data_IF_649749066729
#
_entry.id   IF_649749066729
#
_cell.length_a   1.000
_cell.length_b   1.000
_cell.length_c   1.000
_cell.angle_alpha   90.00
_cell.angle_beta   90.00
_cell.angle_gamma   90.00
#
_symmetry.space_group_name_H-M   'P 1'
#
loop_
_entity.id
_entity.type
_entity.pdbx_description
1 polymer ?
#
# COMPACT_ATOMS: atom_id res chain seq x y z
N UNK A 1 -13.68 -4.71 28.92
CA UNK A 1 -13.10 -4.41 27.87
C UNK A 1 -13.22 -3.08 27.02
N UNK A 2 -12.38 -2.26 26.82
CA UNK A 2 -13.61 -1.20 25.97
C UNK A 2 -13.27 -1.80 24.48
N UNK A 3 -14.47 -1.91 23.63
CA UNK A 3 -14.52 -1.92 22.58
C UNK A 3 -13.85 -1.08 21.74
N UNK A 4 -12.68 -1.63 21.05
CA UNK A 4 -11.79 -0.95 19.83
C UNK A 4 -13.20 -0.03 18.80
N UNK A 5 -13.20 1.06 18.55
CA UNK A 5 -14.20 1.40 17.48
C UNK A 5 -13.47 1.15 16.15
N UNK A 6 -14.09 0.93 15.12
CA UNK A 6 -13.60 0.74 13.90
C UNK A 6 -13.18 2.32 13.51
N UNK A 7 -12.25 1.84 12.85
CA UNK A 7 -11.21 3.79 12.66
C UNK A 7 -11.99 4.20 11.31
N UNK A 8 -12.81 3.54 10.44
CA UNK A 8 -13.63 4.17 9.16
C UNK A 8 -14.80 4.50 9.72
N UNK A 9 -14.99 5.99 9.76
CA UNK A 9 -16.83 6.36 10.28
C UNK A 9 -17.25 6.65 8.44
N UNK A 10 -18.52 6.47 9.16
CA UNK A 10 -19.69 6.85 7.86
C UNK A 10 -19.14 8.03 6.79
N UNK A 11 -18.04 9.46 7.02
CA UNK A 11 -18.06 9.52 5.97
C UNK A 11 -16.68 9.12 5.69
N UNK A 12 -15.67 8.76 6.11
CA UNK A 12 -14.37 8.04 5.54
C UNK A 12 -14.82 6.61 4.15
N UNK A 13 -16.06 6.21 4.85
CA UNK A 13 -16.45 4.83 3.65
C UNK A 13 -17.04 5.65 3.09
N UNK A 14 -18.10 6.44 2.92
CA UNK A 14 -18.53 7.28 1.58
C UNK A 14 -17.22 7.64 0.83
N UNK A 15 -16.37 8.13 1.64
CA UNK A 15 -15.05 8.56 1.03
C UNK A 15 -14.27 7.91 -0.30
N UNK A 16 -14.44 6.57 0.85
CA UNK A 16 -13.58 5.57 -0.20
C UNK A 16 -14.29 4.94 -1.13
N UNK A 17 -15.63 4.65 -1.13
CA UNK A 17 -17.10 4.44 -1.98
C UNK A 17 -16.87 5.70 -3.30
N UNK A 18 -16.57 6.64 -3.02
CA UNK A 18 -16.62 7.95 -4.22
C UNK A 18 -15.26 7.86 -4.74
N UNK A 19 -13.99 7.54 -3.96
CA UNK A 19 -12.98 7.53 -4.67
C UNK A 19 -13.32 6.07 -6.02
N UNK A 20 -13.56 5.21 -5.58
CA UNK A 20 -14.24 3.76 -5.82
C UNK A 20 -14.64 4.31 -7.50
N UNK A 21 -15.99 5.15 -7.25
CA UNK A 21 -16.90 4.99 -8.07
C UNK A 21 -16.16 5.91 -9.48
N UNK A 22 -15.36 6.91 -8.99
CA UNK A 22 -15.25 7.72 -9.28
C UNK A 22 -13.49 7.23 -10.61
N UNK A 23 -12.86 6.58 -9.55
CA UNK A 23 -11.88 5.54 -10.55
C UNK A 23 -12.51 4.56 -11.98
N UNK A 24 -13.38 4.01 -11.26
CA UNK A 24 -14.13 2.63 -12.19
C UNK A 24 -14.67 4.08 -13.11
N UNK A 25 -15.60 4.87 -13.07
CA UNK A 25 -15.67 5.42 -14.24
C UNK A 25 -14.79 6.50 -15.19
N UNK A 26 -13.75 6.74 -14.83
CA UNK A 26 -12.84 6.86 -16.10
C UNK A 26 -12.09 5.52 -16.15
N UNK A 27 -11.67 4.57 -15.62
CA UNK A 27 -11.13 3.20 -16.43
C UNK A 27 -12.14 2.75 -17.33
N UNK A 28 -13.88 2.58 -17.10
CA UNK A 28 -14.71 2.03 -18.22
C UNK A 28 -14.79 3.08 -19.41
N UNK A 29 -14.39 4.35 -18.97
CA UNK A 29 -14.79 5.27 -20.29
C UNK A 29 -13.46 5.90 -20.99
N UNK A 30 -12.06 5.02 -20.14
CA UNK A 30 -11.03 5.28 -21.18
C UNK A 30 -9.88 3.75 -21.74
N UNK A 31 -10.57 3.17 -21.09
CA UNK A 31 -10.10 1.28 -21.15
C UNK A 31 -11.21 0.50 -21.44
N UNK A 32 -11.68 0.69 -20.99
CA UNK A 32 -13.12 -0.76 -21.25
C UNK A 32 -13.98 -1.39 -19.83
N UNK A 33 -15.05 -1.66 -19.90
CA UNK A 33 -15.51 -2.44 -18.80
C UNK A 33 -14.96 -3.43 -18.12
N UNK A 34 -14.12 -4.26 -18.50
CA UNK A 34 -13.86 -5.54 -17.91
C UNK A 34 -12.69 -5.33 -17.08
N UNK A 35 -11.49 -4.22 -17.77
CA UNK A 35 -10.75 -3.14 -16.76
C UNK A 35 -11.38 -3.09 -15.64
N UNK A 36 -12.27 -1.77 -16.16
CA UNK A 36 -12.96 -1.73 -14.68
C UNK A 36 -13.26 -1.74 -13.77
N UNK A 37 -14.00 -3.27 -14.20
CA UNK A 37 -14.67 -4.00 -13.18
C UNK A 37 -13.52 -5.00 -12.52
N UNK A 38 -12.33 -5.02 -12.73
CA UNK A 38 -11.51 -5.65 -12.43
C UNK A 38 -10.08 -4.77 -11.37
N UNK A 39 -10.19 -3.53 -11.80
CA UNK A 39 -9.58 -2.84 -10.59
C UNK A 39 -10.16 -2.10 -10.00
N UNK A 40 -11.47 -1.65 -9.81
CA UNK A 40 -12.66 -1.32 -8.86
C UNK A 40 -13.65 -2.56 -8.41
N UNK A 41 -14.20 -3.14 -9.05
CA UNK A 41 -15.50 -3.68 -8.19
C UNK A 41 -14.66 -5.11 -7.53
N UNK A 42 -14.01 -6.08 -8.55
CA UNK A 42 -13.12 -6.99 -7.94
C UNK A 42 -11.95 -6.74 -6.76
N UNK A 43 -11.15 -5.74 -7.20
CA UNK A 43 -10.96 -4.45 -5.55
C UNK A 43 -11.29 -4.31 -4.41
N UNK A 44 -12.90 -3.69 -4.97
CA UNK A 44 -13.68 -3.29 -3.76
C UNK A 44 -13.91 -4.56 -3.01
N UNK A 45 -14.69 -5.64 -3.63
CA UNK A 45 -14.67 -6.81 -3.11
C UNK A 45 -13.71 -7.20 -2.24
N UNK A 46 -12.75 -7.66 -2.37
CA UNK A 46 -11.06 -7.99 -1.66
C UNK A 46 -10.95 -6.65 -0.47
N UNK A 47 -10.78 -5.81 -0.55
CA UNK A 47 -11.34 -4.75 0.08
C UNK A 47 -12.13 -4.97 1.20
N UNK A 48 -13.16 -5.45 1.33
CA UNK A 48 -14.06 -5.05 2.01
C UNK A 48 -13.82 -6.87 3.01
N UNK A 49 -13.59 -7.85 2.05
CA UNK A 49 -13.14 -9.08 2.31
C UNK A 49 -11.91 -8.86 3.77
N UNK A 50 -10.90 -8.19 3.22
CA UNK A 50 -9.59 -8.49 4.30
C UNK A 50 -9.75 -7.90 5.18
N UNK A 51 -10.58 -6.36 5.09
CA UNK A 51 -11.19 -5.43 6.51
C UNK A 51 -11.84 -6.28 7.30
N UNK A 52 -13.02 -7.02 6.60
CA UNK A 52 -13.70 -7.86 7.55
C UNK A 52 -13.42 -8.81 8.39
N UNK A 53 -11.61 -9.32 7.37
CA UNK A 53 -11.03 -10.61 8.48
C UNK A 53 -10.59 -10.03 9.16
N UNK A 54 -9.62 -9.09 9.20
CA UNK A 54 -8.79 -8.54 9.57
C UNK A 54 -9.29 -8.05 11.27
N UNK A 55 -10.59 -7.21 11.07
CA UNK A 55 -11.10 -6.84 12.18
C UNK A 55 -11.65 -7.50 13.07
N UNK A 56 -12.70 -8.76 12.59
CA UNK A 56 -12.96 -10.20 13.35
C UNK A 56 -11.55 -11.17 14.02
N UNK A 57 -10.64 -10.77 13.30
CA UNK A 57 -9.49 -11.39 14.13
C UNK A 57 -8.39 -10.77 14.68
N UNK A 58 -8.13 -9.30 14.47
CA UNK A 58 -7.28 -8.09 15.59
C UNK A 58 -8.04 -7.12 15.73
N UNK A 59 -9.92 -6.98 15.53
CA UNK A 59 -10.65 -5.73 16.56
C UNK A 59 -9.72 -5.56 17.82
N UNK A 60 -9.87 -6.63 18.73
CA UNK A 60 -9.79 -7.05 20.13
C UNK A 60 -8.50 -6.32 20.47
N UNK A 61 -7.36 -6.09 19.47
CA UNK A 61 -6.45 -5.94 19.96
C UNK A 61 -6.10 -4.84 20.42
N UNK A 62 -5.47 -4.92 22.11
CA UNK A 62 -5.09 -3.27 22.32
C UNK A 62 -3.82 -3.06 21.76
N UNK A 63 -3.54 -1.73 21.36
CA UNK A 63 -2.67 -0.90 20.67
C UNK A 63 -2.29 0.31 21.99
N UNK A 64 -1.19 0.08 22.02
CA UNK A 64 -0.33 1.24 22.60
C UNK A 64 0.13 2.60 21.78
N UNK A 65 -0.35 3.35 22.19
CA UNK A 65 0.21 4.70 21.66
C UNK A 65 1.83 4.82 21.45
N UNK A 66 2.81 5.12 20.18
CA UNK A 66 3.37 5.36 20.46
C UNK A 66 3.45 6.77 19.97
N UNK A 67 3.71 7.57 21.31
CA UNK A 67 3.41 9.04 21.17
C UNK A 67 4.73 9.84 19.92
N UNK A 68 3.95 10.17 18.86
CA UNK A 68 4.73 11.07 18.32
C UNK A 68 5.39 12.20 18.96
N UNK A 69 6.55 12.68 18.97
CA UNK A 69 7.73 13.14 19.62
C UNK A 69 7.52 15.01 18.70
N UNK A 70 7.76 14.92 17.84
CA UNK A 70 7.83 16.50 17.46
C UNK A 70 6.68 16.19 15.71
N UNK A 71 5.32 16.25 15.91
CA UNK A 71 4.40 15.78 14.97
C UNK A 71 4.47 16.80 13.80
N UNK A 72 4.03 18.08 14.34
CA UNK A 72 4.50 18.71 13.07
C UNK A 72 5.55 19.17 12.05
N UNK A 73 7.18 18.76 12.71
CA UNK A 73 8.16 18.75 11.98
C UNK A 73 8.22 17.34 11.12
N UNK A 74 8.21 16.42 12.08
CA UNK A 74 8.23 15.30 11.06
C UNK A 74 7.08 14.84 10.18
N UNK A 75 5.99 15.27 10.05
CA UNK A 75 4.95 15.57 9.16
C UNK A 75 5.31 15.82 7.84
N UNK A 76 6.08 17.59 8.38
CA UNK A 76 6.68 18.48 7.32
C UNK A 76 7.34 18.20 6.29
N UNK A 77 8.67 17.57 7.66
CA UNK A 77 9.96 16.93 7.04
C UNK A 77 9.30 15.45 5.82
N UNK A 78 8.69 14.59 6.51
CA UNK A 78 8.34 13.67 5.57
C UNK A 78 7.71 14.12 4.34
N UNK A 79 6.39 15.10 4.50
CA UNK A 79 6.07 15.30 3.09
C UNK A 79 6.55 15.85 2.51
N UNK A 80 8.29 16.52 2.85
CA UNK A 80 8.83 17.19 1.67
C UNK A 80 9.70 16.05 1.23
N UNK A 81 10.27 15.42 1.79
CA UNK A 81 10.99 13.67 1.37
C UNK A 81 10.03 13.00 0.51
N UNK A 82 8.70 13.15 0.46
CA UNK A 82 8.11 12.24 -0.41
C UNK A 82 7.97 13.09 -1.32
N UNK A 83 8.00 14.46 -1.53
CA UNK A 83 8.08 15.18 -2.89
C UNK A 83 9.49 15.10 -3.46
N UNK A 84 10.19 15.20 -2.70
CA UNK A 84 11.89 14.81 -3.13
C UNK A 84 11.86 13.88 -4.35
N UNK A 85 11.23 12.57 -3.32
CA UNK A 85 11.62 11.38 -3.84
C UNK A 85 10.77 11.41 -4.93
N UNK A 86 9.48 11.69 -5.07
CA UNK A 86 8.73 11.65 -6.28
C UNK A 86 9.13 12.55 -7.76
N UNK A 87 9.93 13.78 -7.36
CA UNK A 87 11.16 14.56 -8.16
C UNK A 87 11.89 13.94 -8.80
N UNK A 88 12.62 13.21 -7.75
CA UNK A 88 14.21 11.91 -8.39
C UNK A 88 13.54 10.85 -9.41
N UNK A 89 12.37 10.19 -8.81
CA UNK A 89 11.78 9.01 -9.25
C UNK A 89 11.67 9.40 -11.15
N UNK A 90 10.53 11.09 -10.88
CA UNK A 90 10.21 11.55 -12.03
C UNK A 90 11.71 12.11 -12.91
N UNK A 91 12.80 12.42 -12.75
CA UNK A 91 14.01 12.56 -13.49
C UNK A 91 14.76 11.17 -13.99
N UNK A 92 14.63 10.26 -12.94
CA UNK A 92 15.17 8.76 -13.14
C UNK A 92 14.55 8.21 -14.82
N UNK A 93 13.24 8.12 -14.74
CA UNK A 93 12.19 7.84 -15.58
C UNK A 93 12.84 8.73 -16.95
N UNK A 94 13.10 9.56 -16.83
CA UNK A 94 13.10 10.31 -17.95
C UNK A 94 14.79 10.65 -18.55
N UNK A 95 15.41 9.23 -17.84
CA UNK A 95 16.45 9.18 -18.36
C UNK A 95 18.19 10.06 -18.07
N UNK A 96 17.50 11.54 -16.69
CA UNK A 96 18.16 12.41 -17.04
C UNK A 96 19.02 12.35 -15.23
N UNK A 97 18.78 11.13 -14.41
CA UNK A 97 19.85 10.96 -13.30
C UNK A 97 19.99 9.50 -13.25
N UNK A 98 21.09 8.93 -12.92
CA UNK A 98 21.82 7.55 -12.68
C UNK A 98 21.84 7.39 -11.45
N UNK A 99 21.34 8.16 -10.59
CA UNK A 99 21.37 8.00 -8.72
C UNK A 99 20.30 7.67 -8.48
N UNK A 100 19.57 6.35 -8.81
CA UNK A 100 18.02 5.46 -8.48
C UNK A 100 18.50 5.07 -7.10
N UNK A 101 19.74 4.35 -6.88
CA UNK A 101 20.15 4.41 -5.20
C UNK A 101 19.82 4.83 -4.33
N UNK A 102 20.37 6.37 -4.80
CA UNK A 102 19.89 7.15 -3.76
C UNK A 102 18.40 7.78 -3.09
N UNK A 103 17.84 7.74 -4.35
CA UNK A 103 15.92 7.21 -4.01
C UNK A 103 15.63 6.91 -2.95
N UNK A 104 15.90 5.16 -2.78
CA UNK A 104 15.89 4.15 -1.98
C UNK A 104 17.24 5.03 -1.10
N UNK A 105 17.78 5.48 -1.06
CA UNK A 105 18.63 5.72 0.63
C UNK A 105 17.89 7.04 1.32
N UNK A 106 17.22 7.59 0.66
CA UNK A 106 16.26 8.93 0.87
C UNK A 106 15.24 8.16 1.68
N UNK A 107 14.34 7.57 1.02
CA UNK A 107 13.19 6.94 1.49
C UNK A 107 13.18 5.67 2.72
N UNK A 108 14.57 5.34 2.52
CA UNK A 108 14.79 4.11 3.54
C UNK A 108 15.28 4.87 4.75
N UNK A 109 16.53 5.68 4.73
CA UNK A 109 17.52 6.88 5.18
C UNK A 109 16.31 7.57 6.01
N UNK A 110 15.62 8.13 5.56
CA UNK A 110 14.90 9.37 6.04
C UNK A 110 14.13 8.88 7.73
N UNK A 111 13.36 7.82 7.37
CA UNK A 111 12.57 7.06 8.50
C UNK A 111 13.60 6.44 9.64
N UNK A 112 14.18 6.07 9.20
CA UNK A 112 15.71 5.65 10.41
C UNK A 112 16.29 6.74 11.33
N UNK A 113 16.97 7.67 10.18
CA UNK A 113 17.51 8.86 10.46
C UNK A 113 16.54 9.71 11.66
N UNK A 114 15.33 10.03 10.77
CA UNK A 114 14.45 10.50 11.56
C UNK A 114 14.21 9.64 13.23
N UNK A 115 14.08 8.33 13.08
CA UNK A 115 14.01 7.90 14.88
C UNK A 115 15.09 7.46 15.59
N UNK A 116 16.61 7.40 14.91
CA UNK A 116 17.43 7.90 15.67
C UNK A 116 17.61 9.35 16.00
N UNK A 117 17.58 9.79 15.09
CA UNK A 117 18.07 11.42 15.93
C UNK A 117 17.25 12.02 16.84
N UNK A 118 16.06 11.64 16.90
CA UNK A 118 15.13 11.41 17.95
C UNK A 118 14.66 10.66 19.20
N UNK A 119 15.60 9.83 18.92
CA UNK A 119 15.86 8.55 20.00
C UNK A 119 14.41 7.53 20.09
N UNK A 120 13.65 7.82 18.68
CA UNK A 120 12.41 6.40 19.37
C UNK A 120 12.93 5.36 19.47
N UNK A 121 12.37 4.55 20.66
CA UNK A 121 12.55 3.32 20.61
C UNK A 121 12.16 1.85 19.67
N UNK A 122 12.89 1.09 19.80
CA UNK A 122 12.80 0.06 18.80
C UNK A 122 10.92 -0.27 18.30
N UNK A 123 10.51 -0.36 19.79
CA UNK A 123 8.84 -0.63 19.55
C UNK A 123 7.72 0.26 18.72
N UNK A 124 8.41 1.49 18.87
CA UNK A 124 7.93 3.20 17.70
C UNK A 124 8.15 2.82 16.50
N UNK A 125 9.43 1.82 15.86
CA UNK A 125 9.69 1.88 14.52
C UNK A 125 9.19 0.26 14.32
N UNK A 126 8.00 -0.42 14.99
CA UNK A 126 7.80 -0.97 14.88
C UNK A 126 8.20 -2.80 15.05
N UNK A 127 9.51 -2.64 15.19
CA UNK A 127 10.04 -3.81 15.40
C UNK A 127 9.83 -4.57 16.31
N UNK A 128 8.58 -4.98 16.42
CA UNK A 128 7.69 -6.01 17.68
C UNK A 128 7.03 -7.24 16.92
N UNK A 129 7.15 -8.29 17.32
CA UNK A 129 5.96 -9.51 17.01
C UNK A 129 5.15 -9.52 16.65
N UNK A 130 4.06 -9.25 15.93
CA UNK A 130 2.54 -9.63 15.96
C UNK A 130 2.13 -10.97 16.34
N UNK A 131 1.05 -10.71 17.56
CA UNK A 131 0.48 -12.19 17.91
C UNK A 131 0.41 -13.08 16.72
N UNK A 132 0.46 -14.31 16.99
CA UNK A 132 -0.26 -15.49 15.78
C UNK A 132 -1.08 -15.49 15.45
N UNK A 133 -2.74 -14.59 15.95
CA UNK A 133 -4.12 -14.06 14.80
C UNK A 133 -3.45 -13.23 13.98
N UNK A 134 -2.45 -12.77 14.33
CA UNK A 134 -1.83 -11.37 13.02
C UNK A 134 -1.17 -12.33 11.89
N UNK A 135 -1.16 -13.00 12.06
CA UNK A 135 -0.21 -13.89 10.84
C UNK A 135 -1.60 -15.03 10.29
N UNK A 136 -2.34 -15.45 10.69
CA UNK A 136 -3.25 -15.91 10.39
C UNK A 136 -3.96 -15.24 9.36
N UNK A 137 -4.03 -14.11 9.42
CA UNK A 137 -4.95 -12.65 8.93
C UNK A 137 -3.75 -12.54 7.54
N UNK A 138 -2.75 -12.82 7.68
CA UNK A 138 -1.91 -12.72 6.40
C UNK A 138 -2.26 -13.66 5.57
N UNK A 139 -2.42 -15.21 6.24
CA UNK A 139 -2.73 -16.56 5.29
C UNK A 139 -3.79 -16.19 4.86
N UNK A 140 -4.83 -15.69 5.91
CA UNK A 140 -6.39 -15.77 4.90
C UNK A 140 -6.40 -14.83 3.88
N UNK A 141 -5.78 -13.22 4.01
CA UNK A 141 -6.10 -12.47 2.94
C UNK A 141 -5.47 -13.06 1.72
N UNK A 142 -4.12 -14.01 1.61
CA UNK A 142 -3.31 -14.45 0.55
C UNK A 142 -4.56 -15.97 0.17
N UNK A 143 -4.91 -16.44 0.79
CA UNK A 143 -5.91 -17.61 0.19
C UNK A 143 -6.93 -16.71 -0.31
N UNK A 144 -7.48 -15.38 0.12
CA UNK A 144 -9.13 -14.80 -0.47
C UNK A 144 -8.23 -14.07 -1.78
N UNK A 145 -7.49 -13.52 -1.95
CA UNK A 145 -6.81 -12.86 -3.21
C UNK A 145 -6.46 -14.42 -4.08
N UNK A 146 -6.22 -15.62 -3.58
CA UNK A 146 -5.84 -16.19 -4.87
C UNK A 146 -7.17 -17.13 -5.18
N UNK A 147 -8.05 -17.14 -4.29
CA UNK A 147 -9.50 -17.77 -4.30
C UNK A 147 -10.25 -16.58 -5.30
N UNK A 148 -10.19 -15.71 -4.96
CA UNK A 148 -11.24 -14.34 -5.76
C UNK A 148 -10.52 -14.10 -6.79
N UNK A 149 -8.38 -14.25 -7.11
CA UNK A 149 -8.01 -14.34 -8.43
C UNK A 149 -8.24 -15.31 -9.31
N UNK A 150 -8.67 -16.78 -8.66
CA UNK A 150 -9.01 -17.71 -9.62
C UNK A 150 -10.32 -17.48 -10.31
N UNK A 151 -11.16 -17.25 -9.37
CA UNK A 151 -12.72 -17.16 -9.66
C UNK A 151 -12.59 -16.39 -10.90
N UNK A 152 -12.47 -14.94 -10.42
CA UNK A 152 -12.77 -14.11 -11.22
C UNK A 152 -11.68 -14.57 -13.21
N UNK A 153 -10.91 -15.33 -12.81
CA UNK A 153 -10.41 -15.46 -14.19
C UNK A 153 -10.73 -16.65 -14.75
N UNK A 154 -11.86 -17.18 -14.52
CA UNK A 154 -12.65 -17.93 -15.04
C UNK A 154 -14.04 -17.83 -15.27
N UNK A 155 -14.68 -16.20 -14.63
CA UNK A 155 -16.13 -15.54 -14.64
C UNK A 155 -15.85 -14.86 -15.64
N UNK A 156 -15.10 -13.43 -15.28
CA UNK A 156 -14.74 -12.38 -16.25
C UNK A 156 -13.86 -12.72 -17.19
N UNK A 157 -14.28 -12.03 -18.56
CA UNK A 157 -13.68 -11.45 -19.90
C UNK A 157 -12.06 -11.05 -19.27
N UNK A 158 -11.18 -11.22 -19.71
CA UNK A 158 -10.12 -11.09 -19.18
C UNK A 158 -10.16 -9.21 -19.75
N UNK A 159 -9.24 -8.55 -18.98
CA UNK A 159 -9.16 -7.14 -19.10
C UNK A 159 -8.87 -6.39 -20.54
N UNK A 160 -9.44 -5.35 -20.97
CA UNK A 160 -8.90 -4.69 -22.27
C UNK A 160 -7.20 -4.04 -22.19
N UNK A 161 -6.94 -4.19 -21.31
CA UNK A 161 -5.26 -3.80 -21.25
C UNK A 161 -4.36 -4.94 -21.36
N UNK A 162 -4.57 -6.17 -20.38
CA UNK A 162 -3.89 -7.90 -20.69
C UNK A 162 -4.28 -7.91 -22.25
N UNK A 163 -5.30 -7.58 -22.57
CA UNK A 163 -5.22 -7.99 -24.62
C UNK A 163 -4.54 -7.26 -24.79
N UNK A 164 -4.42 -5.80 -24.53
CA UNK A 164 -2.96 -4.92 -25.43
C UNK A 164 -1.49 -5.32 -25.07
N UNK A 165 -1.40 -5.83 -24.13
CA UNK A 165 0.01 -6.16 -23.48
C UNK A 165 0.45 -7.51 -24.19
N UNK A 166 0.41 -8.04 -25.08
CA UNK A 166 0.68 -9.16 -25.55
C UNK A 166 1.98 -9.96 -24.76
N UNK A 167 1.31 -10.60 -23.94
CA UNK A 167 2.42 -11.70 -23.21
C UNK A 167 3.94 -10.93 -22.74
N UNK A 168 4.15 -10.00 -22.13
CA UNK A 168 5.35 -9.30 -21.76
C UNK A 168 5.70 -10.01 -20.74
N UNK A 169 4.85 -10.49 -19.39
CA UNK A 169 4.75 -11.04 -18.27
C UNK A 169 4.74 -12.49 -17.83
N UNK A 170 5.11 -13.48 -19.10
CA UNK A 170 5.99 -14.82 -18.48
C UNK A 170 7.51 -14.81 -18.92
N UNK A 171 8.56 -13.76 -17.89
CA UNK A 171 9.17 -14.16 -17.60
C UNK A 171 9.20 -15.27 -16.77
N UNK A 172 8.94 -16.26 -17.10
CA UNK A 172 8.82 -17.58 -16.52
C UNK A 172 10.23 -17.81 -15.56
N UNK A 173 9.98 -17.66 -13.87
CA UNK A 173 10.91 -18.01 -13.24
C UNK A 173 11.79 -19.52 -13.57
N UNK A 174 12.84 -19.28 -14.16
CA UNK A 174 13.04 -20.40 -14.16
C UNK A 174 13.46 -21.41 -13.13
N UNK A 175 13.77 -20.98 -12.02
CA UNK A 175 13.82 -21.71 -11.13
C UNK A 175 13.26 -21.08 -9.85
N UNK A 176 13.80 -22.31 -8.44
CA UNK A 176 13.21 -22.44 -6.99
C UNK A 176 13.76 -20.60 -6.54
N UNK A 177 15.51 -20.21 -7.31
CA UNK A 177 16.25 -19.62 -6.88
C UNK A 177 15.74 -18.83 -7.77
N UNK A 178 15.55 -18.47 -8.82
CA UNK A 178 14.87 -16.87 -9.15
C UNK A 178 13.67 -16.42 -8.37
N UNK A 179 12.75 -16.72 -7.88
CA UNK A 179 11.90 -17.00 -6.87
C UNK A 179 11.76 -16.29 -6.02
N UNK A 180 13.11 -16.98 -5.11
CA UNK A 180 13.40 -16.58 -3.86
C UNK A 180 14.18 -15.09 -3.98
N UNK A 181 14.98 -15.12 -4.92
CA UNK A 181 15.31 -13.61 -5.39
C UNK A 181 14.78 -12.64 -5.23
N UNK A 182 13.06 -13.18 -6.61
CA UNK A 182 12.20 -11.97 -6.93
C UNK A 182 11.89 -11.68 -5.20
N UNK A 183 11.12 -12.41 -4.57
CA UNK A 183 10.87 -11.94 -3.29
C UNK A 183 11.42 -11.33 -2.31
N UNK A 184 13.18 -11.98 -2.23
CA UNK A 184 14.11 -11.22 -1.33
C UNK A 184 14.26 -9.89 -1.57
N UNK A 185 14.21 -9.67 -3.38
CA UNK A 185 14.83 -8.38 -3.75
C UNK A 185 13.36 -7.36 -3.17
N UNK A 186 12.33 -7.75 -3.56
CA UNK A 186 11.28 -7.23 -3.37
C UNK A 186 10.94 -6.80 -1.56
N UNK A 187 11.19 -8.06 -1.05
CA UNK A 187 11.22 -7.50 0.45
C UNK A 187 12.01 -6.31 0.93
N UNK A 188 13.28 -6.81 0.62
CA UNK A 188 14.12 -5.39 0.86
C UNK A 188 14.14 -3.85 0.11
N UNK A 189 13.44 -3.48 -0.79
CA UNK A 189 13.55 -2.79 -2.23
C UNK A 189 12.17 -2.21 -2.08
N UNK A 190 11.35 -2.58 -2.04
CA UNK A 190 9.95 -2.44 -1.71
C UNK A 190 9.11 -2.56 -0.32
N UNK A 191 8.70 -3.97 -0.09
CA UNK A 191 7.96 -3.78 1.20
C UNK A 191 8.17 -3.00 2.44
N UNK A 192 9.84 -3.57 2.70
CA UNK A 192 10.57 -2.81 4.02
C UNK A 192 10.22 -1.13 4.18
N UNK A 193 11.11 -0.83 2.68
CA UNK A 193 11.14 0.90 2.88
C UNK A 193 9.40 1.45 2.29
N UNK A 194 8.78 0.72 1.86
CA UNK A 194 7.21 1.43 1.75
C UNK A 194 6.34 1.38 3.16
N UNK A 195 6.47 0.19 3.50
CA UNK A 195 5.74 0.11 4.89
C UNK A 195 6.54 0.67 5.96
N UNK A 196 7.59 0.92 6.42
CA UNK A 196 8.21 2.18 6.98
C UNK A 196 8.04 3.43 6.85
N UNK A 197 8.23 3.78 5.48
CA UNK A 197 7.50 5.18 5.42
C UNK A 197 5.94 5.24 6.08
N UNK A 198 5.37 4.93 5.04
CA UNK A 198 4.06 5.00 4.56
C UNK A 198 3.30 4.50 5.77
N UNK A 199 3.74 3.32 6.75
CA UNK A 199 2.90 3.19 8.02
C UNK A 199 3.27 3.57 9.60
N UNK A 200 4.94 2.87 9.50
CA UNK A 200 4.97 3.53 11.02
C UNK A 200 5.66 4.59 11.12
N UNK A 201 6.09 5.37 9.71
CA UNK A 201 6.18 7.08 10.32
C UNK A 201 5.50 7.80 9.52
N UNK A 202 4.31 7.93 8.90
CA UNK A 202 4.21 9.25 7.53
C UNK A 202 2.52 8.97 8.64
N UNK A 203 1.99 7.75 8.24
CA UNK A 203 0.71 7.82 9.25
C UNK A 203 0.33 8.04 10.68
N UNK A 204 1.15 7.43 11.86
CA UNK A 204 1.08 8.10 12.98
C UNK A 204 1.24 9.69 13.24
N UNK A 205 2.20 10.26 12.51
CA UNK A 205 2.06 11.38 12.24
C UNK A 205 1.27 12.35 11.63
N UNK A 206 0.29 11.70 10.62
CA UNK A 206 -1.08 12.32 10.24
C UNK A 206 -2.43 11.77 11.20
N UNK A 207 -2.25 10.93 11.70
CA UNK A 207 -2.94 10.61 12.72
C UNK A 207 -3.34 11.12 14.05
N UNK A 208 -2.07 12.33 14.07
CA UNK A 208 -1.74 13.39 15.07
C UNK A 208 -2.72 14.55 15.11
N UNK A 209 -3.02 14.71 13.50
CA UNK A 209 -3.49 15.94 13.43
C UNK A 209 -5.33 15.45 12.68
N UNK A 210 -5.17 14.11 12.44
CA UNK A 210 -6.65 13.58 12.03
C UNK A 210 -7.33 12.58 12.43
N UNK A 211 -8.70 12.40 12.44
CA UNK A 211 -8.90 11.06 12.70
C UNK A 211 -7.96 9.47 12.24
N UNK A 212 -8.41 8.64 13.05
CA UNK A 212 -7.23 7.33 12.57
C UNK A 212 -7.57 6.96 11.05
N UNK A 213 -9.20 6.83 10.92
CA UNK A 213 -10.06 6.81 9.78
C UNK A 213 -9.44 7.67 8.62
N UNK A 214 -9.28 9.01 8.54
CA UNK A 214 -9.02 9.93 7.53
C UNK A 214 -7.43 9.83 7.32
N UNK A 215 -6.55 9.78 8.53
CA UNK A 215 -5.02 9.62 8.69
C UNK A 215 -4.87 8.17 7.46
N UNK A 216 -5.36 6.90 7.85
CA UNK A 216 -5.05 5.68 7.32
C UNK A 216 -5.95 6.21 5.52
N UNK A 217 -6.68 6.65 5.00
CA UNK A 217 -7.27 7.26 3.81
C UNK A 217 -6.34 8.02 2.77
N UNK A 218 -5.69 9.19 3.69
CA UNK A 218 -4.79 10.16 3.13
C UNK A 218 -3.42 9.66 2.96
N UNK A 219 -2.73 8.60 3.93
CA UNK A 219 -1.89 7.99 3.66
C UNK A 219 -1.63 6.93 2.25
N UNK A 220 -2.94 6.11 2.27
CA UNK A 220 -3.52 5.34 1.59
C UNK A 220 -3.15 6.05 -0.30
N UNK A 221 -3.53 7.17 -0.19
CA UNK A 221 -3.83 7.82 -1.82
C UNK A 221 -2.71 8.40 -1.65
N UNK A 222 -1.94 9.14 -0.62
CA UNK A 222 -0.16 9.45 -0.71
C UNK A 222 0.56 8.14 -1.59
N UNK A 223 0.38 6.96 -0.68
CA UNK A 223 1.04 5.90 -1.14
C UNK A 223 0.78 5.39 -2.52
N UNK A 224 -0.40 5.26 -3.12
CA UNK A 224 -0.99 5.08 -4.65
C UNK A 224 0.00 6.14 -5.50
N UNK A 225 -0.15 7.29 -4.74
CA UNK A 225 0.19 8.59 -6.03
C UNK A 225 2.01 8.44 -6.22
N UNK A 226 2.53 8.18 -5.12
CA UNK A 226 4.16 7.51 -4.82
C UNK A 226 4.09 6.87 -6.56
N UNK A 227 3.58 6.30 -6.95
CA UNK A 227 3.91 5.62 -8.10
C UNK A 227 3.57 5.92 -9.16
N UNK A 228 3.23 7.28 -9.15
CA UNK A 228 2.68 7.97 -10.67
C UNK A 228 3.51 8.58 -11.15
N UNK A 229 5.01 8.86 -10.86
CA UNK A 229 5.80 8.81 -12.59
C UNK A 229 6.23 7.28 -13.11
N UNK A 230 6.50 6.38 -12.38
CA UNK A 230 6.48 4.89 -12.88
C UNK A 230 5.65 4.64 -14.04
N UNK A 231 3.84 5.21 -13.30
CA UNK A 231 2.75 4.76 -13.86
C UNK A 231 2.79 5.05 -15.19
N UNK A 232 3.42 6.99 -15.62
CA UNK A 232 3.45 7.57 -16.61
C UNK A 232 4.30 7.31 -17.24
N UNK A 233 5.38 7.41 -17.27
CA UNK A 233 6.62 7.18 -17.71
C UNK A 233 7.29 5.94 -18.25
N UNK A 234 7.19 4.90 -17.07
CA UNK A 234 7.36 3.68 -17.61
C UNK A 234 6.51 2.81 -18.01
N UNK A 235 5.27 2.66 -17.47
CA UNK A 235 4.36 2.10 -17.49
C UNK A 235 3.70 2.70 -18.95
N UNK A 236 3.50 4.10 -19.26
CA UNK A 236 3.33 4.94 -20.50
C UNK A 236 1.72 5.40 -20.48
N UNK A 237 0.82 5.15 -19.24
CA UNK A 237 -0.19 5.34 -19.08
C UNK A 237 -0.88 6.78 -19.26
N UNK A 238 -1.93 7.16 -19.47
CA UNK A 238 -2.66 8.21 -19.41
C UNK A 238 -2.78 8.81 -18.03
N UNK A 239 -2.40 10.17 -18.21
CA UNK A 239 -3.03 11.24 -17.11
C UNK A 239 -4.42 10.50 -16.30
N UNK A 240 -5.26 10.35 -17.22
CA UNK A 240 -6.95 9.66 -16.68
C UNK A 240 -6.36 8.35 -15.87
N UNK A 241 -6.12 7.70 -16.28
CA UNK A 241 -5.72 5.73 -16.25
C UNK A 241 -4.68 5.81 -14.66
N UNK A 242 -3.66 6.47 -14.76
CA UNK A 242 -2.69 7.27 -14.06
C UNK A 242 -3.59 7.91 -12.30
N UNK A 243 -4.51 8.46 -12.60
CA UNK A 243 -5.40 9.29 -11.70
C UNK A 243 -5.73 7.62 -11.11
N UNK A 244 -7.21 7.43 -12.29
CA UNK A 244 -7.86 5.97 -11.40
C UNK A 244 -6.88 5.53 -10.84
N UNK A 245 -5.90 4.69 -11.00
CA UNK A 245 -5.01 3.82 -10.79
C UNK A 245 -4.56 4.51 -8.64
N UNK A 246 -3.90 5.68 -8.42
CA UNK A 246 -4.46 6.47 -7.65
C UNK A 246 -5.44 6.27 -6.67
N UNK A 247 -6.24 6.33 -7.09
CA UNK A 247 -7.90 5.74 -6.60
C UNK A 247 -8.02 4.88 -6.04
N UNK A 248 -7.71 3.79 -6.21
CA UNK A 248 -7.76 1.79 -5.82
C UNK A 248 -6.31 1.66 -4.93
N UNK A 249 -6.72 1.86 -3.74
CA UNK A 249 -6.32 2.83 -2.25
C UNK A 249 -6.05 1.23 -1.55
N UNK A 250 -5.97 0.75 -1.65
CA UNK A 250 -6.66 -1.47 -1.21
C UNK A 250 -5.12 -1.33 -0.85
N UNK A 251 -4.39 -1.06 -0.96
CA UNK A 251 -2.69 -1.61 -0.18
C UNK A 251 -2.88 -1.15 1.11
N UNK A 252 -2.61 0.61 0.43
CA UNK A 252 -3.06 1.81 1.75
C UNK A 252 -3.74 1.70 2.91
N UNK A 253 -5.03 1.20 2.49
CA UNK A 253 -6.55 0.91 3.51
C UNK A 253 -6.07 -0.22 4.56
N UNK A 254 -5.62 -0.97 4.02
CA UNK A 254 -5.39 -2.49 4.52
C UNK A 254 -4.30 -2.60 5.45
N UNK A 255 -3.12 -2.04 5.00
CA UNK A 255 -1.47 -1.96 5.60
C UNK A 255 -2.10 -1.14 6.68
N UNK A 256 -2.47 0.40 6.69
CA UNK A 256 -2.86 1.01 7.81
C UNK A 256 -3.85 0.80 8.82
N UNK A 257 -4.78 -0.32 8.22
CA UNK A 257 -5.36 -0.87 9.32
C UNK A 257 -5.05 -1.78 10.63
N UNK A 258 -4.00 -2.51 9.70
CA UNK A 258 -3.58 -3.47 10.43
C UNK A 258 -2.18 -2.91 11.50
N UNK A 259 -1.33 -2.36 10.59
CA UNK A 259 -0.59 -0.91 11.61
C UNK A 259 -1.16 -0.70 12.88
N UNK A 260 -2.71 -0.12 12.65
CA UNK A 260 -3.02 0.83 13.51
C UNK A 260 -3.32 -0.39 14.30
N UNK A 261 -3.47 -1.77 14.18
CA UNK A 261 -4.12 -3.22 15.50
C UNK A 261 -2.49 -3.90 15.70
N UNK A 262 -1.51 -4.16 14.98
CA UNK A 262 -0.14 -4.87 15.46
C UNK A 262 0.57 -4.04 15.75
N UNK A 263 0.96 -2.99 15.21
CA UNK A 263 1.93 -2.36 15.10
C UNK A 263 3.93 -2.68 14.99
N UNK A 264 3.44 -4.16 13.91
CA UNK A 264 4.57 -4.61 13.39
C UNK A 264 4.94 -4.54 12.37
N UNK A 265 6.01 -4.34 11.64
CA UNK A 265 6.89 -3.83 10.51
C UNK A 265 7.09 -5.12 10.09
N UNK A 266 7.22 -6.19 10.39
CA UNK A 266 8.00 -7.49 10.01
C UNK A 266 6.39 -8.28 9.38
N UNK A 267 5.35 -8.22 10.28
CA UNK A 267 3.97 -8.38 9.41
C UNK A 267 3.73 -7.71 8.34
N UNK A 268 3.29 -6.08 8.56
CA UNK A 268 3.62 -5.35 7.28
C UNK A 268 3.88 -5.96 6.11
N UNK A 269 5.06 -5.96 5.77
CA UNK A 269 6.29 -6.65 4.84
C UNK A 269 6.12 -7.74 4.57
N UNK A 270 5.54 -8.73 5.23
CA UNK A 270 4.88 -9.79 4.52
C UNK A 270 3.39 -10.00 4.09
N UNK A 271 2.92 -9.26 4.72
CA UNK A 271 1.71 -8.64 4.10
C UNK A 271 1.83 -8.56 2.58
N UNK A 272 2.77 -7.43 2.60
CA UNK A 272 2.72 -6.65 1.60
C UNK A 272 3.43 -7.14 0.12
N UNK A 273 4.44 -8.82 0.23
CA UNK A 273 4.74 -9.33 -0.31
C UNK A 273 3.58 -9.69 -1.03
N UNK A 274 2.33 -10.81 -0.47
CA UNK A 274 2.02 -11.38 -0.90
C UNK A 274 0.09 -10.91 -1.03
N UNK A 275 -0.24 -9.20 -0.75
CA UNK A 275 -1.36 -8.88 -0.77
C UNK A 275 -1.25 -8.35 -1.89
N UNK A 276 0.22 -7.51 -2.28
CA UNK A 276 0.30 -6.44 -3.40
C UNK A 276 1.21 -6.64 -4.60
N UNK A 277 1.80 -8.13 -4.60
CA UNK A 277 2.48 -8.35 -5.79
C UNK A 277 1.10 -8.83 -6.34
N UNK A 278 0.44 -7.79 -7.03
CA UNK A 278 -0.76 -7.88 -8.62
C UNK A 278 0.22 -9.04 -9.62
N UNK A 279 -0.28 -9.92 -9.69
CA UNK A 279 0.18 -11.13 -11.23
C UNK A 279 -0.54 -10.14 -12.62
#
# INVERSE_FOLDING_TARGET
MKATVFPFTRNVIVAIVFLYTIGFLIVFATVGLWEAMHRFVVEAILLVLWLWVSHKLLGNTPTEDSSVKRPCMELVLGLIVLALFFAMLTLYFLGTSWLFWLDEVVIYGFPLIMFFALRYNTRAMGLSIAPPRAWLVVLVVAAIQFAIGFLTGYILPPGELSLSLGSAATGQASSSADVLAFFGRSLLIAAIPEELFFRVYLQPRLAHYLPLGWAILIQALLFSAFHLPSMILYHGYSWSLALAEILSINNGLIGGYIWSRTRSLPLLSVLHLFAYLRF
#
